data_IF_378322865212
#
_entry.id   IF_378322865212
#
_cell.length_a   1.000
_cell.length_b   1.000
_cell.length_c   1.000
_cell.angle_alpha   90.00
_cell.angle_beta   90.00
_cell.angle_gamma   90.00
#
_symmetry.space_group_name_H-M   'P 1'
#
loop_
_entity.id
_entity.type
_entity.pdbx_description
1 polymer ?
#
# COMPACT_ATOMS: atom_id res chain seq x y z
N UNK A 1 -2.23 9.39 2.60
CA UNK A 1 -2.64 9.95 1.22
C UNK A 1 -2.03 11.51 1.37
N UNK A 2 -2.34 12.38 2.54
CA UNK A 2 -1.95 13.49 2.74
C UNK A 2 -0.57 13.72 2.30
N UNK A 3 0.34 13.33 3.11
CA UNK A 3 1.59 12.80 2.94
C UNK A 3 2.29 12.29 1.30
N UNK A 4 1.52 11.45 0.93
CA UNK A 4 1.81 11.90 -0.94
C UNK A 4 2.02 12.60 -1.58
N UNK A 5 0.26 13.60 -1.25
CA UNK A 5 0.56 15.29 -2.35
C UNK A 5 1.24 15.80 -1.11
N UNK A 6 1.79 16.18 -0.72
CA UNK A 6 2.76 16.94 0.25
C UNK A 6 3.86 16.56 0.12
N UNK A 7 4.56 15.01 -0.49
CA UNK A 7 5.84 14.80 -1.13
C UNK A 7 6.44 15.07 -2.66
N UNK A 8 4.87 15.38 -3.17
CA UNK A 8 5.09 15.99 -4.59
C UNK A 8 5.29 17.38 -5.15
N UNK A 9 5.20 18.33 -3.82
CA UNK A 9 5.33 19.44 -3.96
C UNK A 9 7.02 20.20 -3.06
N UNK A 10 7.47 19.14 -2.61
CA UNK A 10 8.77 19.45 -1.82
C UNK A 10 10.01 18.66 -2.52
N UNK A 11 10.66 20.43 -2.78
CA UNK A 11 12.06 19.37 -3.09
C UNK A 11 13.58 19.71 -2.48
N UNK A 12 13.08 19.42 -1.09
CA UNK A 12 13.67 19.41 -0.05
C UNK A 12 14.34 18.35 0.27
N UNK A 13 15.49 17.59 0.22
CA UNK A 13 15.38 16.05 0.32
C UNK A 13 15.44 15.33 1.95
N UNK A 14 15.70 16.22 2.74
CA UNK A 14 15.36 15.72 4.07
C UNK A 14 14.03 15.77 4.42
N UNK A 15 13.25 17.01 4.00
CA UNK A 15 11.78 17.08 4.28
C UNK A 15 10.84 15.68 3.68
N UNK A 16 11.35 15.04 2.24
CA UNK A 16 10.98 14.15 1.38
C UNK A 16 11.18 12.86 2.31
N UNK A 17 11.95 12.81 3.01
CA UNK A 17 13.08 11.70 4.02
C UNK A 17 11.68 11.29 4.73
N UNK A 18 11.24 12.43 5.80
CA UNK A 18 10.60 12.54 6.45
C UNK A 18 9.30 12.43 6.16
N UNK A 19 8.74 12.53 5.05
CA UNK A 19 7.52 12.55 4.60
C UNK A 19 7.24 11.08 4.36
N UNK A 20 8.32 10.28 3.33
CA UNK A 20 8.22 9.24 3.30
C UNK A 20 8.21 8.09 4.33
N UNK A 21 8.58 8.16 5.56
CA UNK A 21 8.77 7.64 6.39
C UNK A 21 7.61 8.08 7.33
N UNK A 22 6.35 9.24 6.80
CA UNK A 22 5.33 8.95 7.45
C UNK A 22 4.25 8.54 6.71
N UNK A 23 4.67 8.38 5.63
CA UNK A 23 3.64 7.51 4.31
C UNK A 23 4.02 6.16 4.69
N UNK A 24 4.96 5.60 4.66
CA UNK A 24 5.24 4.11 5.06
C UNK A 24 4.23 3.46 6.35
N UNK A 25 4.22 4.55 7.31
CA UNK A 25 3.65 4.28 8.83
C UNK A 25 2.37 3.94 8.35
N UNK A 26 1.73 4.98 7.55
CA UNK A 26 0.21 5.15 7.31
C UNK A 26 -0.25 3.42 6.30
N UNK A 27 1.10 3.28 5.42
CA UNK A 27 0.26 1.69 4.58
C UNK A 27 0.75 0.62 5.11
N UNK A 28 1.53 0.64 6.43
CA UNK A 28 1.09 -0.34 7.27
C UNK A 28 0.58 -0.83 7.59
N UNK A 29 -0.38 0.23 8.59
CA UNK A 29 -1.33 -0.45 9.18
C UNK A 29 -2.11 -0.56 7.98
N UNK A 30 -2.65 0.08 7.04
CA UNK A 30 -4.07 -0.71 6.26
C UNK A 30 -3.35 -2.01 5.98
N UNK A 31 -2.26 -2.40 5.74
CA UNK A 31 -1.96 -3.66 5.31
C UNK A 31 -2.18 -4.69 6.29
N UNK A 32 -2.15 -4.48 7.86
CA UNK A 32 -2.09 -5.01 8.82
C UNK A 32 -4.14 -5.39 9.41
N UNK A 33 -4.49 -3.90 8.69
CA UNK A 33 -5.96 -4.53 9.05
C UNK A 33 -6.24 -4.89 8.49
N UNK A 34 -5.84 -4.82 7.02
CA UNK A 34 -6.87 -5.72 5.81
C UNK A 34 -6.37 -7.33 6.09
N UNK A 35 -5.08 -8.06 6.61
CA UNK A 35 -4.90 -9.23 7.05
C UNK A 35 -5.74 -9.28 8.57
N UNK A 36 -5.92 -8.61 9.17
CA UNK A 36 -6.53 -9.18 10.24
C UNK A 36 -7.95 -9.39 9.72
N UNK A 37 -8.87 -8.24 9.36
CA UNK A 37 -9.81 -8.74 9.06
C UNK A 37 -10.47 -9.89 8.13
N UNK A 38 -9.12 -10.15 7.51
CA UNK A 38 -9.40 -11.66 6.63
C UNK A 38 -9.24 -12.88 7.73
N UNK A 39 -8.26 -12.75 8.89
CA UNK A 39 -8.32 -13.40 9.88
C UNK A 39 -9.54 -13.55 10.45
N UNK A 40 -10.55 -12.40 10.66
CA UNK A 40 -11.59 -12.52 11.50
C UNK A 40 -12.87 -13.26 11.08
N UNK A 41 -13.28 -12.95 9.75
CA UNK A 41 -13.93 -13.44 8.94
C UNK A 41 -13.76 -14.79 8.54
N UNK A 42 -12.71 -15.09 8.02
CA UNK A 42 -13.20 -16.38 7.38
C UNK A 42 -12.64 -17.76 8.48
N UNK A 43 -13.26 -18.97 8.12
CA UNK A 43 -13.07 -20.09 8.47
C UNK A 43 -11.85 -20.62 8.15
N UNK A 44 -11.10 -21.47 9.31
CA UNK A 44 -9.40 -21.83 9.01
C UNK A 44 -9.34 -22.84 7.55
N UNK A 45 -10.14 -23.35 7.71
CA UNK A 45 -10.28 -24.28 5.94
C UNK A 45 -9.74 -23.35 4.57
N UNK A 46 -10.55 -22.29 4.62
CA UNK A 46 -10.81 -21.31 3.78
C UNK A 46 -9.91 -20.33 3.50
N UNK A 47 -9.11 -20.06 4.84
CA UNK A 47 -8.25 -18.53 5.05
C UNK A 47 -7.31 -18.56 4.18
N UNK A 48 -6.75 -19.77 3.99
CA UNK A 48 -5.98 -20.04 3.03
C UNK A 48 -6.04 -19.30 1.28
N UNK A 49 -7.06 -19.45 1.29
CA UNK A 49 -7.55 -18.96 -0.45
C UNK A 49 -7.97 -17.61 -0.50
N UNK A 50 -8.41 -16.80 0.72
CA UNK A 50 -8.72 -15.63 0.74
C UNK A 50 -7.49 -14.91 1.04
N UNK A 51 -6.57 -15.59 1.95
CA UNK A 51 -4.74 -15.03 1.56
C UNK A 51 -4.14 -15.13 0.76
N UNK A 52 -4.59 -15.92 -0.23
CA UNK A 52 -3.57 -15.47 -1.82
C UNK A 52 -4.24 -14.52 -2.45
N UNK A 53 -5.84 -14.87 -2.51
CA UNK A 53 -6.21 -13.50 -3.18
C UNK A 53 -5.72 -12.17 -2.63
N UNK A 54 -5.91 -11.55 -1.36
CA UNK A 54 -4.98 -10.46 -0.59
C UNK A 54 -3.75 -10.51 -1.39
N UNK A 55 -2.81 -11.34 -1.16
CA UNK A 55 -1.83 -11.21 -1.41
C UNK A 55 -1.13 -10.69 -3.13
N UNK A 56 -2.60 -11.78 -3.65
CA UNK A 56 -2.46 -11.38 -5.73
C UNK A 56 -2.56 -10.12 -5.52
N UNK A 57 -3.91 -9.18 -5.02
CA UNK A 57 -3.78 -7.69 -5.19
C UNK A 57 -2.99 -7.14 -4.49
N UNK A 58 -2.19 -7.10 -3.74
CA UNK A 58 -0.94 -6.32 -3.11
C UNK A 58 0.13 -6.76 -3.96
N UNK A 59 0.44 -7.37 -4.81
CA UNK A 59 1.48 -8.02 -5.85
C UNK A 59 0.83 -7.26 -6.83
N UNK A 60 -0.32 -7.69 -7.69
CA UNK A 60 -1.11 -6.94 -8.72
C UNK A 60 -0.79 -5.45 -9.13
N UNK A 61 -1.23 -4.87 -7.91
CA UNK A 61 -0.77 -3.29 -7.44
C UNK A 61 0.46 -2.59 -8.21
N UNK A 62 1.28 -2.68 -7.65
CA UNK A 62 2.34 -2.19 -7.97
C UNK A 62 2.79 -2.94 -9.28
N UNK A 63 2.11 -4.24 -9.90
CA UNK A 63 3.14 -4.26 -11.67
C UNK A 63 1.76 -3.80 -12.17
N UNK A 64 0.64 -2.70 -11.98
CA UNK A 64 -0.24 -2.69 -12.86
C UNK A 64 -0.34 -1.09 -13.11
N UNK A 65 0.10 -0.64 -11.65
CA UNK A 65 0.43 0.74 -11.38
C UNK A 65 0.75 1.70 -12.26
N UNK A 66 2.40 1.11 -12.59
CA UNK A 66 3.20 1.84 -13.58
C UNK A 66 2.83 1.63 -14.90
N UNK A 67 1.81 1.00 -15.02
CA UNK A 67 1.30 0.57 -16.60
C UNK A 67 0.45 1.28 -16.84
N UNK A 68 -0.37 1.64 -16.12
CA UNK A 68 -1.54 2.16 -16.32
C UNK A 68 -1.14 4.18 -15.84
N UNK A 69 -0.40 4.10 -15.09
CA UNK A 69 0.50 5.77 -14.62
C UNK A 69 1.50 5.92 -15.63
N UNK A 70 1.70 5.14 -16.42
CA UNK A 70 3.85 5.72 -16.97
C UNK A 70 3.79 6.72 -17.45
N UNK A 71 2.51 7.65 -17.84
CA UNK A 71 2.67 9.08 -18.06
C UNK A 71 2.78 9.78 -16.84
N UNK A 72 2.18 9.73 -16.00
CA UNK A 72 1.91 10.75 -14.57
C UNK A 72 3.00 10.26 -13.54
N UNK A 73 4.03 9.47 -13.55
CA UNK A 73 4.68 8.99 -12.50
C UNK A 73 6.26 9.52 -12.17
N UNK A 74 6.25 10.85 -13.23
CA UNK A 74 7.16 11.25 -13.36
C UNK A 74 7.29 13.07 -12.59
#
# INVERSE_FOLDING_TARGET
MITSITCAVVTNIWLLLIMRGLQASGVSAALCIGAGTISDIYIPTERGKAYDYFSLVIVIGPTIGPIVGWRWIF
#
